data_IF_525068778458
#
_entry.id   IF_525068778458
#
_cell.length_a   1.000
_cell.length_b   1.000
_cell.length_c   1.000
_cell.angle_alpha   90.00
_cell.angle_beta   90.00
_cell.angle_gamma   90.00
#
_symmetry.space_group_name_H-M   'P 1'
#
loop_
_entity.id
_entity.type
_entity.pdbx_description
1 polymer ?
#
# COMPACT_ATOMS: atom_id res chain seq x y z
N UNK A 1 18.08 -9.83 -19.08
CA UNK A 1 17.15 -8.77 -19.64
C UNK A 1 15.86 -8.91 -18.78
N UNK A 2 15.11 -10.55 -19.00
CA UNK A 2 13.82 -10.50 -18.59
C UNK A 2 14.04 -10.63 -16.83
N UNK A 3 14.97 -10.67 -16.18
CA UNK A 3 14.35 -9.65 -14.96
C UNK A 3 13.99 -8.85 -14.57
N UNK A 4 15.27 -7.75 -15.29
CA UNK A 4 14.78 -6.55 -15.08
C UNK A 4 13.90 -6.02 -15.85
N UNK A 5 13.26 -6.28 -16.80
CA UNK A 5 11.95 -6.13 -17.55
C UNK A 5 10.67 -6.63 -16.33
N UNK A 6 11.09 -7.41 -15.73
CA UNK A 6 9.49 -8.05 -15.22
C UNK A 6 9.61 -7.12 -13.83
N UNK A 7 10.54 -6.68 -13.56
CA UNK A 7 10.78 -5.84 -11.94
C UNK A 7 10.05 -4.33 -12.51
N UNK A 8 10.49 -3.69 -13.78
CA UNK A 8 9.64 -2.68 -14.44
C UNK A 8 8.29 -2.89 -14.61
N UNK A 9 8.00 -3.69 -15.00
CA UNK A 9 6.55 -3.89 -15.52
C UNK A 9 5.74 -4.24 -14.23
N UNK A 10 6.44 -5.05 -13.00
CA UNK A 10 5.57 -4.83 -11.65
C UNK A 10 5.88 -3.78 -10.95
N UNK A 11 6.94 -2.84 -10.92
CA UNK A 11 6.41 -1.86 -10.67
C UNK A 11 5.69 -0.70 -10.58
N UNK A 12 5.43 -0.70 -12.12
CA UNK A 12 4.48 -0.01 -12.87
C UNK A 12 3.18 0.24 -12.72
N UNK A 13 2.40 -1.34 -12.62
CA UNK A 13 1.43 -2.05 -12.30
C UNK A 13 0.92 -1.55 -10.28
N UNK A 14 1.86 -2.31 -9.72
CA UNK A 14 1.52 -1.64 -8.01
C UNK A 14 1.69 0.33 -8.03
N UNK A 15 2.38 0.84 -8.71
CA UNK A 15 2.23 2.07 -8.84
C UNK A 15 1.39 2.51 -9.11
N UNK A 16 0.67 2.32 -10.40
CA UNK A 16 -0.63 2.60 -11.31
C UNK A 16 -1.55 2.26 -10.37
N UNK A 17 -1.94 1.17 -9.36
CA UNK A 17 -2.57 0.52 -8.35
C UNK A 17 -2.49 1.31 -6.94
N UNK A 18 -1.57 2.28 -6.41
CA UNK A 18 -1.25 3.21 -5.60
C UNK A 18 -1.71 4.30 -5.81
N UNK A 19 -1.04 4.70 -6.94
CA UNK A 19 -2.18 6.34 -7.51
C UNK A 19 -3.14 6.02 -7.99
N UNK A 20 -4.14 5.15 -8.26
CA UNK A 20 -5.67 4.67 -8.34
C UNK A 20 -6.48 4.63 -7.58
N UNK A 21 -5.57 4.14 -6.50
CA UNK A 21 -6.76 4.30 -4.82
C UNK A 21 -6.33 5.57 -3.95
N UNK A 22 -5.39 6.42 -4.41
CA UNK A 22 -5.42 7.12 -4.04
C UNK A 22 -6.11 8.59 -4.66
N UNK A 23 -6.26 8.32 -5.56
CA UNK A 23 -6.83 9.41 -6.47
C UNK A 23 -8.51 8.99 -6.41
N UNK A 24 -8.69 7.72 -6.05
CA UNK A 24 -10.57 7.53 -5.58
C UNK A 24 -10.85 7.82 -4.72
N UNK A 25 -9.85 7.63 -3.35
CA UNK A 25 -9.83 7.98 -1.90
C UNK A 25 -10.28 9.49 -2.38
N UNK A 26 -8.97 10.43 -2.40
CA UNK A 26 -9.62 11.65 -2.48
C UNK A 26 -10.82 11.90 -3.41
N UNK A 27 -11.24 11.22 -4.80
CA UNK A 27 -12.24 11.77 -5.18
C UNK A 27 -13.47 11.32 -4.26
N UNK A 28 -13.41 10.48 -3.33
CA UNK A 28 -14.99 10.37 -2.84
C UNK A 28 -14.95 11.46 -1.63
N UNK A 29 -13.99 11.26 -1.07
CA UNK A 29 -13.59 12.96 0.29
C UNK A 29 -14.22 14.09 -0.56
N UNK A 30 -13.90 14.26 -1.59
CA UNK A 30 -13.81 15.33 -1.99
C UNK A 30 -15.50 14.93 -2.71
N UNK A 31 -16.35 14.56 -3.04
CA UNK A 31 -17.60 14.27 -3.56
C UNK A 31 -18.50 14.30 -2.09
N UNK A 32 -18.11 14.10 -1.03
CA UNK A 32 -18.76 14.41 0.46
C UNK A 32 -18.84 15.30 0.45
N UNK A 33 -17.34 16.28 0.07
CA UNK A 33 -17.13 18.14 0.73
C UNK A 33 -17.70 18.67 -0.30
N UNK A 34 -18.68 18.16 -1.51
CA UNK A 34 -19.18 18.99 -2.60
C UNK A 34 -18.28 19.20 -3.30
N UNK A 35 -17.11 18.86 -3.13
CA UNK A 35 -16.15 19.79 -4.76
C UNK A 35 -15.85 18.65 -5.80
N UNK A 36 -16.09 19.59 -6.72
CA UNK A 36 -16.43 18.34 -7.99
C UNK A 36 -15.03 18.34 -8.91
N UNK A 37 -13.99 18.88 -8.78
CA UNK A 37 -12.73 19.47 -9.53
C UNK A 37 -11.81 18.99 -9.04
N UNK A 38 -10.45 18.65 -9.23
CA UNK A 38 -9.19 18.24 -8.71
C UNK A 38 -8.63 19.27 -9.58
N UNK A 39 -7.75 19.63 -8.78
CA UNK A 39 -6.57 20.97 -9.38
C UNK A 39 -5.83 19.70 -9.84
N UNK A 40 -4.91 20.57 -11.19
CA UNK A 40 -3.95 19.82 -12.01
C UNK A 40 -2.98 19.54 -11.06
N UNK A 41 -2.29 20.73 -10.63
CA UNK A 41 -1.16 20.16 -9.68
C UNK A 41 -1.25 19.54 -8.62
N UNK A 42 -1.96 19.12 -7.78
CA UNK A 42 -2.43 18.36 -6.74
C UNK A 42 -2.65 16.89 -7.90
N UNK A 43 -2.68 16.22 -8.89
CA UNK A 43 -3.14 15.21 -9.62
C UNK A 43 -1.25 14.90 -9.22
N UNK A 44 -0.43 16.16 -9.92
CA UNK A 44 1.17 15.86 -10.33
C UNK A 44 1.84 15.49 -8.57
N UNK A 45 1.10 16.05 -7.90
CA UNK A 45 1.28 15.95 -5.90
C UNK A 45 1.67 14.24 -5.91
N UNK A 46 0.14 14.24 -6.20
CA UNK A 46 0.01 12.74 -6.09
C UNK A 46 0.72 11.51 -6.73
N UNK A 47 1.22 11.87 -8.19
CA UNK A 47 2.29 11.34 -8.88
C UNK A 47 3.64 11.04 -8.13
N UNK A 48 3.86 12.47 -7.82
CA UNK A 48 4.88 12.57 -6.83
C UNK A 48 5.17 11.21 -5.08
N UNK A 49 4.09 11.58 -5.25
CA UNK A 49 3.94 11.12 -3.43
C UNK A 49 3.60 9.27 -3.83
N UNK A 50 3.18 8.89 -4.55
CA UNK A 50 2.61 7.43 -5.29
C UNK A 50 4.09 6.53 -5.56
N UNK A 51 4.42 7.48 -6.26
CA UNK A 51 6.05 6.91 -7.10
C UNK A 51 6.97 6.67 -5.56
N UNK A 52 7.10 7.44 -4.91
CA UNK A 52 7.65 7.90 -3.38
C UNK A 52 7.41 6.78 -2.61
N UNK A 53 6.21 5.93 -2.67
CA UNK A 53 5.35 5.73 -1.34
C UNK A 53 5.91 3.80 -2.13
N UNK A 54 5.40 3.51 -3.51
CA UNK A 54 5.70 2.44 -4.33
C UNK A 54 7.07 2.11 -4.41
N UNK A 55 8.28 3.08 -4.38
CA UNK A 55 9.65 2.51 -4.27
C UNK A 55 9.86 1.94 -2.36
N UNK A 56 9.54 2.90 -1.79
CA UNK A 56 9.20 2.18 -0.66
C UNK A 56 8.82 0.90 -0.52
N UNK A 57 7.55 0.37 -0.89
CA UNK A 57 6.86 -0.94 -0.67
C UNK A 57 7.76 -1.70 -1.28
N UNK A 58 8.43 -1.26 -2.55
CA UNK A 58 9.35 -2.20 -3.02
C UNK A 58 11.37 -2.51 -2.53
N UNK A 59 11.57 -1.52 -1.66
CA UNK A 59 12.88 -1.55 -0.64
C UNK A 59 12.68 -2.40 0.25
N UNK A 60 11.26 -2.18 1.13
CA UNK A 60 11.27 -3.30 1.82
C UNK A 60 10.51 -4.48 1.96
N UNK A 61 9.97 -4.90 0.61
CA UNK A 61 9.23 -6.29 0.66
C UNK A 61 10.32 -6.87 -0.71
N UNK A 62 11.11 -5.94 -1.26
CA UNK A 62 11.71 -6.27 -2.42
C UNK A 62 12.69 -7.32 -1.65
N UNK A 63 13.41 -8.10 -2.99
CA UNK A 63 14.44 -9.26 -2.24
C UNK A 63 15.76 -8.68 -2.06
N UNK A 64 15.76 -7.25 -2.18
CA UNK A 64 17.36 -6.71 -2.32
C UNK A 64 17.40 -6.40 -0.77
N UNK A 65 17.06 -6.07 0.14
CA UNK A 65 17.57 -4.87 1.19
C UNK A 65 16.99 -5.98 2.52
N UNK A 66 15.68 -6.10 2.74
CA UNK A 66 15.70 -6.57 4.49
C UNK A 66 14.97 -8.21 3.92
N UNK A 67 15.81 -9.13 3.14
CA UNK A 67 15.83 -10.25 2.89
C UNK A 67 15.93 -10.93 4.21
N UNK A 68 16.18 -10.85 5.11
CA UNK A 68 16.55 -11.58 6.28
C UNK A 68 15.37 -11.27 7.31
N UNK A 69 14.53 -10.09 7.49
CA UNK A 69 13.93 -9.68 8.36
C UNK A 69 12.56 -10.32 8.09
N UNK A 70 11.91 -10.59 9.85
CA UNK A 70 10.62 -11.55 9.98
C UNK A 70 9.39 -10.23 9.72
N UNK A 71 8.43 -11.11 8.95
CA UNK A 71 7.25 -10.32 8.54
C UNK A 71 7.13 -9.17 8.88
N UNK A 72 6.59 -9.21 10.71
CA UNK A 72 6.51 -8.44 11.07
C UNK A 72 7.63 -7.56 11.07
N UNK A 73 8.86 -7.36 11.08
CA UNK A 73 9.17 -6.02 11.17
C UNK A 73 9.12 -5.41 9.98
N UNK A 74 9.15 -5.99 8.99
CA UNK A 74 8.97 -5.48 7.40
C UNK A 74 7.65 -4.50 7.69
N UNK A 75 6.76 -5.18 8.20
CA UNK A 75 4.93 -4.62 8.66
C UNK A 75 5.35 -2.78 9.42
N UNK A 76 6.16 -2.91 10.16
CA UNK A 76 6.31 -1.85 11.37
C UNK A 76 7.72 -0.83 10.07
N UNK A 77 8.42 -1.37 9.63
CA UNK A 77 9.71 -0.31 8.61
C UNK A 77 8.38 0.17 7.72
N UNK A 78 7.32 -0.37 6.95
CA UNK A 78 6.83 0.22 5.97
C UNK A 78 5.81 0.52 6.46
N UNK A 79 5.43 0.32 7.78
CA UNK A 79 4.63 1.53 8.05
C UNK A 79 5.32 2.97 8.87
N UNK A 80 6.61 3.13 9.12
CA UNK A 80 7.10 4.47 9.38
C UNK A 80 7.35 4.91 8.15
N UNK A 81 8.01 4.50 7.32
CA UNK A 81 8.49 4.53 6.17
C UNK A 81 7.20 5.82 5.60
N UNK A 82 6.56 4.85 5.24
CA UNK A 82 5.30 5.60 4.33
C UNK A 82 4.72 7.02 5.19
N UNK A 83 4.76 6.41 6.65
CA UNK A 83 4.03 7.32 7.18
C UNK A 83 5.25 8.62 7.05
N UNK A 84 6.46 8.94 7.78
CA UNK A 84 7.49 9.86 7.40
C UNK A 84 7.10 10.30 5.81
N UNK A 85 6.97 9.76 5.13
CA UNK A 85 6.67 10.41 3.58
C UNK A 85 5.10 11.42 3.39
N UNK A 86 4.44 10.88 3.79
CA UNK A 86 3.00 11.39 3.71
C UNK A 86 3.20 12.34 4.61
N UNK A 87 3.71 12.77 5.64
CA UNK A 87 3.78 13.65 6.49
C UNK A 87 4.70 14.79 6.08
N UNK A 88 6.02 14.41 5.26
CA UNK A 88 6.85 15.44 4.92
C UNK A 88 5.95 16.16 3.44
N UNK A 89 5.57 15.18 3.00
CA UNK A 89 4.55 15.61 1.94
C UNK A 89 3.10 16.64 2.43
N UNK A 90 2.61 16.30 3.28
CA UNK A 90 1.57 17.21 4.07
C UNK A 90 2.16 18.58 4.68
N UNK A 91 3.37 18.56 5.15
CA UNK A 91 4.21 19.53 5.32
C UNK A 91 4.11 21.09 4.51
N UNK A 92 4.99 19.65 3.51
CA UNK A 92 5.87 20.52 2.60
C UNK A 92 4.68 21.58 1.26
N UNK A 93 3.19 20.69 0.90
CA UNK A 93 2.46 21.04 0.44
C UNK A 93 1.48 21.94 1.42
N UNK A 94 1.84 22.37 2.45
CA UNK A 94 0.83 22.67 3.60
C UNK A 94 -0.70 22.05 3.58
N UNK A 95 -1.18 21.04 3.70
CA UNK A 95 -2.30 20.14 3.98
C UNK A 95 -2.81 20.02 5.43
N UNK A 96 -1.61 20.11 5.91
CA UNK A 96 -1.91 20.33 7.41
C UNK A 96 -0.73 21.17 8.14
N UNK A 97 -1.99 22.01 9.42
CA UNK A 97 -0.91 22.75 10.06
C UNK A 97 -0.34 21.70 11.47
N UNK A 98 1.18 21.28 10.79
CA UNK A 98 2.12 20.41 11.25
C UNK A 98 2.41 20.93 12.68
N UNK A 99 2.15 22.41 13.09
CA UNK A 99 2.63 23.05 14.42
C UNK A 99 1.08 23.04 15.41
N UNK A 100 0.19 22.74 14.65
CA UNK A 100 -1.32 22.67 15.56
C UNK A 100 -1.16 20.71 16.00
N UNK A 101 -1.31 20.90 17.05
CA UNK A 101 -1.17 19.46 17.66
C UNK A 101 -2.92 18.80 17.77
N UNK A 102 -3.83 19.38 17.10
CA UNK A 102 -5.09 18.64 16.69
C UNK A 102 -4.96 18.41 15.13
N UNK A 103 -4.39 19.17 14.12
CA UNK A 103 -3.83 18.91 12.87
C UNK A 103 -3.57 17.33 12.74
N UNK A 104 -2.08 17.50 13.74
CA UNK A 104 -1.43 16.38 13.86
C UNK A 104 -1.73 15.10 14.29
N UNK A 105 -2.78 15.29 15.27
CA UNK A 105 -3.16 13.86 15.74
C UNK A 105 -4.10 13.45 14.97
N UNK A 106 -5.15 14.12 14.33
CA UNK A 106 -5.95 13.51 13.24
C UNK A 106 -5.32 13.19 12.14
N UNK A 107 -4.37 13.78 11.46
CA UNK A 107 -3.41 13.06 10.86
C UNK A 107 -2.56 11.19 11.04
N UNK A 108 -2.31 11.55 11.95
CA UNK A 108 -1.91 10.40 12.60
C UNK A 108 -2.50 9.31 12.58
N UNK A 109 -3.74 9.93 13.34
CA UNK A 109 -4.82 8.62 13.50
C UNK A 109 -5.33 8.37 11.90
N UNK A 110 -5.79 8.95 11.44
CA UNK A 110 -6.19 8.69 9.91
C UNK A 110 -5.40 7.74 9.31
N UNK A 111 -4.38 8.12 9.21
CA UNK A 111 -3.13 7.08 8.92
C UNK A 111 -2.78 5.76 9.18
N UNK A 112 -3.00 5.94 10.37
CA UNK A 112 -2.62 4.50 11.01
C UNK A 112 -4.10 3.30 10.75
N UNK A 113 -5.10 4.19 11.15
CA UNK A 113 -6.51 3.64 10.53
C UNK A 113 -6.32 3.13 9.08
N UNK A 114 -6.20 4.08 8.22
CA UNK A 114 -6.36 3.22 6.78
C UNK A 114 -4.96 2.39 6.28
N UNK A 115 -4.05 2.79 6.82
CA UNK A 115 -2.88 1.81 7.05
C UNK A 115 -3.02 -0.08 7.28
N UNK A 116 -4.01 0.37 8.31
CA UNK A 116 -4.20 -0.68 9.26
C UNK A 116 -5.45 -1.58 8.62
N UNK A 117 -6.10 -1.24 8.15
CA UNK A 117 -7.42 -1.10 7.13
C UNK A 117 -7.06 -2.33 5.84
N UNK A 118 -6.10 -0.90 5.30
CA UNK A 118 -5.74 -1.67 3.97
C UNK A 118 -4.63 -3.27 4.26
N UNK A 119 -3.85 -3.51 5.18
CA UNK A 119 -3.03 -4.35 5.79
C UNK A 119 -3.71 -5.21 6.09
N UNK A 120 -4.87 -5.04 6.97
CA UNK A 120 -5.79 -6.11 7.49
C UNK A 120 -6.41 -6.70 6.11
N UNK A 121 -7.03 -6.25 5.49
CA UNK A 121 -7.77 -6.85 4.11
C UNK A 121 -7.18 -7.57 3.43
N UNK A 122 -5.91 -7.35 3.49
CA UNK A 122 -4.60 -7.76 2.70
C UNK A 122 -4.48 -8.93 3.25
N UNK A 123 -4.51 -9.12 3.84
CA UNK A 123 -3.86 -10.35 5.23
C UNK A 123 -5.17 -11.73 5.51
N UNK A 124 -6.05 -11.25 5.62
CA UNK A 124 -7.34 -11.77 5.35
C UNK A 124 -7.89 -12.26 4.05
N UNK A 125 -7.39 -11.46 3.17
CA UNK A 125 -7.38 -12.51 1.74
C UNK A 125 -6.56 -12.94 1.34
N UNK A 126 -5.05 -12.96 2.02
CA UNK A 126 -4.04 -14.39 1.45
C UNK A 126 -4.40 -15.29 2.18
N UNK A 127 -4.54 -15.39 3.21
CA UNK A 127 -5.28 -16.07 4.55
C UNK A 127 -6.17 -17.00 3.97
N UNK A 128 -7.23 -16.60 3.61
CA UNK A 128 -8.29 -17.31 2.84
C UNK A 128 -7.92 -17.98 1.53
N UNK A 129 -7.17 -17.25 0.89
CA UNK A 129 -6.88 -17.63 -0.43
C UNK A 129 -5.51 -18.90 -0.18
N UNK A 130 -5.15 -18.81 0.78
CA UNK A 130 -3.42 -20.17 1.19
C UNK A 130 -4.81 -20.91 1.83
N UNK A 131 -5.92 -21.00 2.39
CA UNK A 131 -6.51 -21.95 3.33
C UNK A 131 -6.46 -22.69 1.83
N UNK A 132 -7.59 -21.95 0.81
CA UNK A 132 -8.46 -22.79 -0.51
C UNK A 132 -7.50 -23.46 -1.32
N UNK A 133 -5.69 -23.09 -1.44
CA UNK A 133 -5.16 -23.49 -2.20
C UNK A 133 -4.47 -25.00 -1.23
N UNK A 134 -4.71 -24.71 0.05
CA UNK A 134 -4.38 -25.84 0.98
C UNK A 134 -5.38 -27.01 0.73
N UNK A 135 -6.72 -26.74 0.57
CA UNK A 135 -7.77 -27.65 0.13
C UNK A 135 -7.96 -28.02 -0.73
N UNK A 136 -7.27 -27.71 -1.95
CA UNK A 136 -7.56 -28.16 -2.94
C UNK A 136 -6.45 -29.30 -2.92
N UNK A 137 -5.17 -28.91 -2.72
CA UNK A 137 -3.83 -29.52 -2.79
C UNK A 137 -4.63 -30.93 -1.81
N UNK A 138 -5.36 -30.99 -0.37
CA UNK A 138 -5.46 -31.96 0.24
C UNK A 138 -6.50 -32.92 -1.40
N UNK A 139 -7.34 -32.13 -1.57
CA UNK A 139 -8.48 -32.82 -2.10
C UNK A 139 -7.30 -33.43 -3.60
N UNK A 140 -6.44 -33.10 -4.10
CA UNK A 140 -5.50 -33.61 -5.13
C UNK A 140 -5.11 -34.84 -4.66
N UNK A 141 -4.06 -34.42 -3.56
CA UNK A 141 -3.69 -35.99 -2.69
C UNK A 141 -4.43 -37.17 -2.33
N UNK A 142 -5.52 -36.85 -2.07
CA UNK A 142 -6.91 -38.02 -1.54
C UNK A 142 -7.35 -38.43 -3.06
N UNK A 143 -7.16 -37.89 -4.02
CA UNK A 143 -7.72 -38.28 -5.69
C UNK A 143 -6.72 -39.11 -5.77
N UNK A 144 -5.43 -38.80 -5.59
CA UNK A 144 -4.26 -39.43 -6.14
C UNK A 144 -3.60 -41.01 -5.35
N UNK A 145 -4.23 -40.75 -3.68
CA UNK A 145 -4.10 -42.12 -3.00
C UNK A 145 -5.35 -42.61 -3.22
N UNK A 146 -5.99 -42.95 -3.75
CA UNK A 146 -7.43 -43.76 -4.22
C UNK A 146 -6.71 -44.61 -5.61
N UNK A 147 -6.36 -43.99 -6.81
CA UNK A 147 -5.46 -45.08 -7.41
C UNK A 147 -4.29 -45.71 -7.35
N UNK A 148 -3.95 -46.10 -6.14
CA UNK A 148 -2.96 -46.66 -6.22
C UNK A 148 -3.81 -47.98 -5.16
#
# INVERSE_FOLDING_TARGET
MEKGFKIIVQFKLVWGLVFTATTLLYSIVSLILGETTIEISLIWKFVAMTLLLTLIHFLVYGEYIFKSLSSQKKVIIHFILCYIVLFVFSYIFNWIQAMNIQSFGIFTISYSLLYLSISSSLFFYYKITGERLNNRLKEYKERKGRID
#
